data_IF_636300101483
#
_entry.id   IF_636300101483
#
_cell.length_a   1.000
_cell.length_b   1.000
_cell.length_c   1.000
_cell.angle_alpha   90.00
_cell.angle_beta   90.00
_cell.angle_gamma   90.00
#
_symmetry.space_group_name_H-M   'P 1'
#
loop_
_entity.id
_entity.type
_entity.pdbx_description
1 polymer ?
#
# COMPACT_ATOMS: atom_id res chain seq x y z
N UNK A 1 -23.80 66.35 -1.73
CA UNK A 1 -23.36 65.00 -1.80
C UNK A 1 -21.85 64.83 -2.41
N UNK A 2 -20.90 64.59 -1.35
CA UNK A 2 -19.58 64.69 -2.38
C UNK A 2 -19.54 63.23 -3.30
N UNK A 3 -19.42 63.33 -4.50
CA UNK A 3 -19.46 62.55 -5.74
C UNK A 3 -17.84 62.16 -5.44
N UNK A 4 -17.89 60.44 -4.93
CA UNK A 4 -16.98 59.84 -4.61
C UNK A 4 -16.16 59.41 -6.10
N UNK A 5 -15.37 60.10 -6.78
CA UNK A 5 -15.32 59.89 -8.25
C UNK A 5 -13.43 59.24 -7.45
N UNK A 6 -13.47 57.63 -7.96
CA UNK A 6 -12.31 57.27 -7.68
C UNK A 6 -11.37 57.73 -9.58
N UNK A 7 -10.39 58.35 -8.84
CA UNK A 7 -9.25 58.41 -9.50
C UNK A 7 -8.55 58.01 -10.09
N UNK A 8 -8.23 57.60 -11.40
CA UNK A 8 -6.49 56.86 -11.76
C UNK A 8 -5.60 56.66 -10.67
N UNK A 9 -5.36 57.91 -10.48
CA UNK A 9 -4.73 58.56 -9.62
C UNK A 9 -4.42 57.62 -8.00
N UNK A 10 -5.98 57.58 -7.44
CA UNK A 10 -6.18 57.09 -6.48
C UNK A 10 -6.03 55.35 -6.33
N UNK A 11 -6.38 55.21 -7.53
CA UNK A 11 -6.18 53.59 -7.78
C UNK A 11 -5.12 53.09 -7.85
N UNK A 12 -3.78 54.23 -8.22
CA UNK A 12 -2.73 54.21 -8.23
C UNK A 12 -1.75 53.19 -6.94
N UNK A 13 -2.33 54.65 -6.30
CA UNK A 13 -2.00 54.73 -4.84
C UNK A 13 -2.30 53.79 -4.17
N UNK A 14 -3.85 53.71 -4.15
CA UNK A 14 -4.34 52.65 -3.42
C UNK A 14 -3.82 50.80 -3.62
N UNK A 15 -3.13 50.94 -4.69
CA UNK A 15 -2.74 49.74 -5.11
C UNK A 15 -1.65 49.59 -4.57
N UNK A 16 -0.69 50.55 -4.95
CA UNK A 16 0.80 50.71 -4.36
C UNK A 16 0.97 50.45 -2.90
N UNK A 17 -0.29 51.49 -1.98
CA UNK A 17 -0.43 50.42 -0.80
C UNK A 17 -0.33 49.53 -0.32
N UNK A 18 -1.95 49.07 -0.95
CA UNK A 18 -2.52 48.14 -0.37
C UNK A 18 -2.51 46.78 -0.95
N UNK A 19 -1.59 46.47 -1.78
CA UNK A 19 -1.48 45.21 -2.90
C UNK A 19 -1.13 44.17 -1.71
N UNK A 20 -0.50 43.93 -0.47
CA UNK A 20 -0.13 43.05 0.38
C UNK A 20 -1.18 42.40 0.88
N UNK A 21 -2.10 43.28 1.15
CA UNK A 21 -3.63 43.20 2.24
C UNK A 21 -4.10 42.40 1.06
N UNK A 22 -4.42 42.65 -0.32
CA UNK A 22 -5.09 41.72 -0.97
C UNK A 22 -4.04 40.80 -1.33
N UNK A 23 -2.92 40.22 -1.40
CA UNK A 23 -2.18 38.96 -1.51
C UNK A 23 -2.50 38.29 0.19
N UNK A 24 -2.59 38.67 1.12
CA UNK A 24 -3.06 38.44 2.27
C UNK A 24 -4.10 38.07 2.33
N UNK A 25 -5.38 38.39 2.09
CA UNK A 25 -6.63 38.05 1.85
C UNK A 25 -6.50 37.15 1.31
N UNK A 26 -5.72 36.74 0.03
CA UNK A 26 -5.99 35.77 -0.92
C UNK A 26 -5.11 34.75 -0.14
N UNK A 27 -4.11 34.45 0.28
CA UNK A 27 -3.46 33.50 0.69
C UNK A 27 -4.41 32.96 2.13
N UNK A 28 -5.15 33.61 2.81
CA UNK A 28 -6.20 33.70 3.63
C UNK A 28 -7.40 32.61 3.46
N UNK A 29 -7.91 33.05 1.94
CA UNK A 29 -8.71 32.36 1.60
C UNK A 29 -8.81 31.66 0.67
N UNK A 30 -7.36 31.22 0.35
CA UNK A 30 -6.96 29.46 -0.69
C UNK A 30 -6.63 28.65 0.81
N UNK A 31 -6.17 29.37 1.88
CA UNK A 31 -6.27 28.12 2.89
C UNK A 31 -6.79 27.77 3.98
N UNK A 32 -7.97 29.04 3.38
CA UNK A 32 -9.63 28.57 4.60
C UNK A 32 -10.24 27.45 3.50
N UNK A 33 -10.39 28.02 2.52
CA UNK A 33 -10.77 26.72 1.50
C UNK A 33 -9.84 25.49 1.57
N UNK A 34 -8.76 25.34 1.72
CA UNK A 34 -7.97 24.50 1.91
C UNK A 34 -8.24 23.35 2.79
N UNK A 35 -8.37 24.18 3.89
CA UNK A 35 -9.06 23.52 5.66
C UNK A 35 -10.36 23.25 5.29
N UNK A 36 -11.24 24.15 5.04
CA UNK A 36 -12.59 23.39 4.95
C UNK A 36 -13.00 22.25 4.00
N UNK A 37 -12.24 22.25 2.90
CA UNK A 37 -12.44 21.06 2.45
C UNK A 37 -11.76 19.74 2.65
N UNK A 38 -10.53 19.97 3.57
CA UNK A 38 -10.26 19.14 4.14
C UNK A 38 -10.65 18.06 5.20
N UNK A 39 -11.72 19.49 5.91
CA UNK A 39 -12.26 19.03 6.96
C UNK A 39 -13.47 18.12 6.73
N UNK A 40 -13.85 18.59 5.43
CA UNK A 40 -15.57 18.34 5.50
C UNK A 40 -15.17 17.44 4.09
N UNK A 41 -14.41 16.97 3.40
CA UNK A 41 -14.19 15.73 2.55
C UNK A 41 -14.62 14.46 3.24
N UNK A 42 -15.25 13.84 2.77
CA UNK A 42 -15.79 12.15 3.27
C UNK A 42 -13.98 11.86 3.17
N UNK A 43 -14.06 10.60 4.39
CA UNK A 43 -13.41 9.85 4.55
C UNK A 43 -13.70 8.56 4.84
N UNK A 44 -13.87 7.39 3.73
CA UNK A 44 -14.30 6.17 4.71
C UNK A 44 -13.50 5.87 6.13
N UNK A 45 -14.27 5.20 6.35
CA UNK A 45 -14.36 4.60 7.61
C UNK A 45 -12.78 3.12 7.46
N UNK A 46 -12.30 3.19 8.41
CA UNK A 46 -11.17 2.05 8.16
C UNK A 46 -11.77 1.13 7.63
N UNK A 47 -12.34 0.29 8.16
CA UNK A 47 -13.16 -0.47 8.13
C UNK A 47 -13.86 -0.74 6.45
N UNK A 48 -14.01 -0.06 5.43
CA UNK A 48 -14.49 -0.04 4.40
C UNK A 48 -13.36 0.45 3.35
N UNK A 49 -11.95 0.81 3.56
CA UNK A 49 -10.77 0.81 2.71
C UNK A 49 -10.23 -0.77 3.18
N UNK A 50 -9.42 -1.01 1.83
CA UNK A 50 -8.19 -1.65 2.16
C UNK A 50 -7.40 -1.28 1.74
N UNK A 51 -6.13 -1.37 2.68
CA UNK A 51 -4.44 -0.93 2.19
C UNK A 51 -3.62 -2.17 2.04
N UNK A 52 -2.85 -2.30 0.38
CA UNK A 52 -2.48 -2.94 0.11
C UNK A 52 -0.76 -2.41 -0.50
N UNK A 53 0.23 -2.79 0.79
CA UNK A 53 1.18 -2.22 0.97
C UNK A 53 2.28 -3.06 -0.19
N UNK A 54 2.79 -2.64 -1.14
CA UNK A 54 3.88 -3.44 -2.16
C UNK A 54 5.10 -2.90 -1.60
N UNK A 55 6.04 -4.42 -0.82
CA UNK A 55 7.89 -3.75 0.02
C UNK A 55 8.56 -4.52 -1.69
N UNK A 56 8.75 -3.55 -2.80
CA UNK A 56 9.46 -4.15 -3.36
C UNK A 56 10.32 -2.86 -3.62
N UNK A 57 11.25 -2.45 -4.73
CA UNK A 57 12.41 -1.77 -5.45
C UNK A 57 11.47 -0.45 -6.03
N UNK A 58 10.48 -0.89 -6.75
CA UNK A 58 9.82 -0.16 -7.72
C UNK A 58 8.19 -0.66 -7.70
N UNK A 59 7.37 -0.13 -7.30
CA UNK A 59 5.47 -0.64 -8.00
C UNK A 59 4.99 1.00 -9.00
N UNK A 60 3.91 0.58 -10.08
CA UNK A 60 3.67 1.82 -10.29
C UNK A 60 2.04 1.43 -9.65
N UNK A 61 2.32 2.21 -8.40
CA UNK A 61 0.76 1.43 -7.54
C UNK A 61 -0.56 2.56 -8.63
N UNK A 62 -0.25 3.03 -8.97
CA UNK A 62 -1.70 4.14 -9.76
C UNK A 62 -2.05 3.12 -11.43
N UNK A 63 -1.55 2.00 -11.46
CA UNK A 63 -1.98 1.66 -12.61
C UNK A 63 -2.09 -0.07 -12.32
N UNK A 64 -1.82 -0.63 -11.21
CA UNK A 64 -2.20 -1.32 -10.06
C UNK A 64 -3.56 -1.10 -9.84
N UNK A 65 -3.42 0.11 -9.10
CA UNK A 65 -5.02 0.31 -8.29
C UNK A 65 -5.90 0.65 -9.73
N UNK A 66 -5.81 1.04 -10.75
CA UNK A 66 -6.80 1.12 -12.01
C UNK A 66 -7.87 -0.21 -12.80
N UNK A 67 -6.72 -1.06 -12.34
CA UNK A 67 -6.59 -2.47 -12.62
C UNK A 67 -7.00 -3.35 -11.53
N UNK A 68 -6.67 -3.58 -9.94
CA UNK A 68 -7.35 -3.97 -9.21
C UNK A 68 -9.05 -3.79 -9.00
N UNK A 69 -9.14 -2.19 -8.88
CA UNK A 69 -9.83 -2.18 -7.66
C UNK A 69 -11.39 -2.06 -8.66
N UNK A 70 -11.76 -2.28 -9.80
CA UNK A 70 -13.08 -2.33 -10.43
C UNK A 70 -13.29 -3.62 -10.10
N UNK A 71 -12.28 -4.46 -9.68
CA UNK A 71 -12.39 -5.84 -9.76
C UNK A 71 -12.64 -6.33 -7.94
N UNK A 72 -12.08 -5.64 -7.38
CA UNK A 72 -12.25 -6.06 -5.65
C UNK A 72 -13.85 -5.37 -5.60
N UNK A 73 -13.90 -4.29 -5.76
CA UNK A 73 -14.70 -3.80 -5.37
C UNK A 73 -16.39 -4.07 -6.03
N UNK A 74 -16.66 -4.71 -6.75
CA UNK A 74 -17.58 -5.71 -7.35
C UNK A 74 -17.51 -6.62 -6.68
N UNK A 75 -16.41 -7.34 -6.10
CA UNK A 75 -16.52 -8.73 -5.26
C UNK A 75 -16.79 -8.21 -3.75
N UNK A 76 -16.57 -7.08 -3.55
CA UNK A 76 -16.57 -6.44 -2.55
C UNK A 76 -17.25 -4.87 -2.05
N UNK A 77 -18.73 -5.08 -2.47
CA UNK A 77 -19.02 -3.71 -2.58
C UNK A 77 -19.34 -2.69 -1.47
N UNK A 78 -19.37 -3.53 -0.09
CA UNK A 78 -18.94 -2.49 1.09
C UNK A 78 -17.56 -1.84 1.12
N UNK A 79 -16.99 -2.22 0.51
CA UNK A 79 -15.05 -1.53 0.15
C UNK A 79 -15.41 -0.35 -0.66
N UNK A 80 -15.36 0.91 0.00
CA UNK A 80 -15.42 1.95 -0.66
C UNK A 80 -14.00 2.76 -1.36
N UNK A 81 -12.65 2.17 -0.25
CA UNK A 81 -11.58 2.60 -1.32
C UNK A 81 -10.29 1.38 -1.29
N UNK A 82 -9.45 1.50 -2.11
CA UNK A 82 -8.05 0.82 -1.84
C UNK A 82 -6.91 1.82 -2.00
N UNK A 83 -5.91 1.46 -0.96
CA UNK A 83 -4.89 2.06 -1.16
C UNK A 83 -3.69 1.38 -1.17
N UNK A 84 -2.84 1.91 -2.35
CA UNK A 84 -1.93 0.81 -2.84
C UNK A 84 -0.21 2.10 -2.53
N UNK A 85 0.46 1.31 -1.97
CA UNK A 85 1.79 1.46 -0.91
C UNK A 85 2.89 1.34 -1.51
N UNK A 86 3.68 1.81 -2.49
CA UNK A 86 5.19 0.62 -2.18
C UNK A 86 6.17 1.63 -1.06
N UNK A 87 6.71 0.48 -0.93
CA UNK A 87 7.66 0.96 0.27
C UNK A 87 8.75 0.02 0.10
N UNK A 88 10.13 0.88 -0.24
CA UNK A 88 11.28 -0.35 -0.92
C UNK A 88 12.03 -0.59 0.42
N UNK A 89 11.89 -1.90 0.94
CA UNK A 89 12.09 -2.61 2.13
C UNK A 89 13.48 -3.41 1.42
N UNK A 90 13.74 -3.70 0.20
CA UNK A 90 14.72 -4.87 -0.58
C UNK A 90 15.90 -3.66 -0.51
N UNK A 91 16.11 -2.66 -0.45
CA UNK A 91 17.09 -1.52 -0.35
C UNK A 91 18.13 -2.02 0.77
N UNK A 92 17.48 -2.56 2.24
CA UNK A 92 18.62 -2.46 3.21
C UNK A 92 18.34 -0.60 3.78
N UNK A 93 17.62 0.15 3.11
CA UNK A 93 17.77 1.73 3.75
C UNK A 93 17.03 1.57 4.77
N UNK A 94 17.49 2.38 5.84
CA UNK A 94 17.12 2.49 7.28
C UNK A 94 15.67 3.54 7.36
N UNK A 95 15.89 4.19 5.85
CA UNK A 95 14.51 5.31 6.35
C UNK A 95 13.32 4.29 5.83
N UNK A 96 13.08 3.16 4.83
CA UNK A 96 12.00 2.61 4.44
C UNK A 96 11.92 1.52 5.40
N UNK A 97 12.97 1.14 6.34
CA UNK A 97 12.15 0.34 7.26
C UNK A 97 11.89 1.21 8.64
N UNK A 98 12.17 2.51 9.14
CA UNK A 98 10.99 3.31 9.95
C UNK A 98 10.23 3.90 9.51
N UNK A 99 9.89 3.79 7.95
CA UNK A 99 8.65 4.34 7.20
C UNK A 99 7.64 3.29 7.60
N UNK A 100 8.13 1.59 6.92
CA UNK A 100 7.55 0.43 7.54
C UNK A 100 7.02 0.47 9.30
N UNK A 101 7.66 0.70 9.78
CA UNK A 101 7.73 0.41 11.22
C UNK A 101 6.66 1.31 11.73
N UNK A 102 6.72 3.02 11.14
CA UNK A 102 5.56 4.22 12.32
C UNK A 102 4.14 3.56 11.08
N UNK A 103 4.20 2.91 10.26
CA UNK A 103 2.83 2.74 9.18
C UNK A 103 2.17 1.32 10.09
N UNK A 104 2.86 0.30 10.47
CA UNK A 104 2.76 -1.02 11.12
C UNK A 104 2.74 -0.13 12.53
N UNK A 105 2.82 1.06 13.30
CA UNK A 105 2.66 1.25 14.76
C UNK A 105 1.21 1.91 14.60
N UNK A 106 0.99 2.62 13.82
CA UNK A 106 -0.29 3.15 13.44
C UNK A 106 -1.39 2.23 12.89
N UNK A 107 -1.15 0.64 12.96
CA UNK A 107 -2.22 -0.13 12.57
C UNK A 107 -2.85 0.00 10.94
N UNK A 108 -1.73 0.19 10.50
CA UNK A 108 -1.91 0.75 8.92
C UNK A 108 -1.39 -0.48 7.86
N UNK A 109 -2.21 -0.78 6.44
CA UNK A 109 -2.09 -2.19 5.82
C UNK A 109 -2.85 -2.92 6.40
N UNK A 110 -3.49 -3.60 5.43
CA UNK A 110 -4.24 -4.99 5.76
C UNK A 110 -3.68 -6.18 4.97
N UNK A 111 -2.94 -5.60 3.73
CA UNK A 111 -2.04 -6.67 2.80
C UNK A 111 -0.61 -6.24 2.66
N UNK A 112 0.41 -6.96 3.24
CA UNK A 112 1.48 -6.53 3.00
C UNK A 112 2.14 -7.19 1.98
N UNK A 113 2.81 -7.34 1.14
CA UNK A 113 4.17 -8.05 0.28
C UNK A 113 5.07 -7.76 0.66
N UNK A 114 5.60 -8.85 1.85
CA UNK A 114 6.82 -8.33 2.57
C UNK A 114 8.08 -9.31 1.71
N UNK A 115 9.40 -8.57 1.85
CA UNK A 115 10.23 -10.00 1.83
C UNK A 115 10.34 -10.93 2.79
N UNK A 116 10.91 -12.49 2.42
CA UNK A 116 11.27 -13.25 2.90
C UNK A 116 11.76 -13.06 4.74
N UNK A 117 12.82 -12.18 4.42
CA UNK A 117 13.52 -11.82 5.60
C UNK A 117 13.04 -10.57 6.44
N UNK A 118 12.00 -9.93 5.92
CA UNK A 118 11.08 -9.41 7.24
C UNK A 118 10.00 -9.88 7.89
N UNK A 119 9.28 -10.82 6.65
CA UNK A 119 8.39 -12.31 7.87
C UNK A 119 9.29 -13.04 8.82
N UNK A 120 10.27 -13.17 8.55
CA UNK A 120 10.97 -14.30 9.60
C UNK A 120 11.64 -13.08 10.90
N UNK A 121 11.47 -12.08 10.23
CA UNK A 121 12.22 -10.90 11.69
C UNK A 121 10.47 -10.85 12.25
N UNK A 122 9.80 -10.37 11.48
CA UNK A 122 8.42 -10.16 12.63
C UNK A 122 8.06 -11.66 12.80
N UNK A 123 7.88 -12.66 12.46
CA UNK A 123 7.67 -13.55 13.03
C UNK A 123 8.15 -14.43 14.06
N UNK A 124 9.69 -13.78 14.98
CA UNK A 124 10.40 -14.53 15.66
C UNK A 124 10.37 -14.82 16.99
N UNK A 125 9.21 -13.94 17.47
CA UNK A 125 8.65 -14.39 19.08
C UNK A 125 7.25 -14.99 18.65
N UNK A 126 6.69 -14.66 17.99
CA UNK A 126 5.11 -15.10 17.85
C UNK A 126 4.62 -14.69 16.29
N UNK A 127 4.84 -15.69 15.59
CA UNK A 127 3.68 -15.27 13.96
C UNK A 127 2.05 -14.76 14.07
N UNK A 128 1.82 -14.96 15.19
CA UNK A 128 0.03 -14.38 15.61
C UNK A 128 0.13 -13.22 15.97
N UNK A 129 1.29 -12.12 16.37
CA UNK A 129 1.12 -11.27 16.38
C UNK A 129 1.56 -10.35 15.57
N UNK A 130 1.66 -10.86 14.53
CA UNK A 130 1.88 -10.16 13.39
C UNK A 130 0.94 -10.41 12.41
N UNK A 131 0.65 -11.31 12.07
CA UNK A 131 0.55 -11.88 10.55
C UNK A 131 -0.93 -13.07 11.00
N UNK A 132 -1.97 -12.69 10.53
CA UNK A 132 -3.07 -13.55 10.38
C UNK A 132 -2.73 -15.38 9.83
N UNK A 133 -3.21 -15.76 10.62
CA UNK A 133 -3.17 -17.24 10.25
C UNK A 133 -4.34 -17.96 9.13
N UNK A 134 -3.81 -17.93 7.97
CA UNK A 134 -4.50 -18.28 6.80
C UNK A 134 -4.74 -19.55 6.59
N UNK A 135 -4.74 -20.46 7.27
CA UNK A 135 -5.15 -22.10 7.33
C UNK A 135 -6.67 -21.78 7.25
N UNK A 136 -7.07 -21.58 8.37
CA UNK A 136 -8.92 -21.56 8.06
C UNK A 136 -9.67 -21.18 6.56
N UNK A 137 -8.61 -20.42 6.10
CA UNK A 137 -9.45 -19.95 5.16
C UNK A 137 -8.97 -20.73 4.00
N UNK A 138 -7.96 -21.20 3.80
CA UNK A 138 -7.77 -22.00 3.00
C UNK A 138 -8.18 -23.27 2.74
N UNK A 139 -8.23 -23.75 4.10
CA UNK A 139 -9.02 -25.30 4.50
C UNK A 139 -10.70 -25.13 4.08
N UNK A 140 -11.37 -23.51 4.41
CA UNK A 140 -12.53 -23.37 3.91
C UNK A 140 -13.07 -23.23 2.48
N UNK A 141 -11.49 -22.69 1.60
CA UNK A 141 -11.42 -22.58 0.03
C UNK A 141 -12.10 -21.53 -0.16
N UNK A 142 -12.09 -20.27 0.97
CA UNK A 142 -11.72 -18.71 0.73
C UNK A 142 -11.10 -18.27 -0.30
N UNK A 143 -9.84 -19.02 0.58
CA UNK A 143 -8.24 -18.89 -0.26
C UNK A 143 -7.64 -19.90 -0.98
N UNK A 144 -7.75 -19.64 -2.11
CA UNK A 144 -7.48 -20.67 -3.04
C UNK A 144 -5.65 -20.26 -3.52
N UNK A 145 -4.93 -21.48 -3.30
CA UNK A 145 -3.37 -21.11 -3.06
C UNK A 145 -2.50 -21.43 -4.58
N UNK A 146 -3.83 -22.11 -4.98
CA UNK A 146 -3.15 -22.83 -6.78
C UNK A 146 -1.92 -23.07 -7.03
N UNK A 147 -1.22 -23.95 -5.44
CA UNK A 147 -0.27 -25.09 -6.25
C UNK A 147 0.80 -24.62 -5.45
N UNK A 148 0.60 -22.92 -4.93
CA UNK A 148 1.97 -22.60 -4.43
C UNK A 148 2.42 -23.43 -2.83
N UNK A 149 3.73 -23.36 -3.29
CA UNK A 149 4.52 -23.91 -2.16
C UNK A 149 4.60 -23.37 -0.88
N UNK A 150 3.90 -23.81 -0.13
CA UNK A 150 3.70 -22.84 1.53
C UNK A 150 4.13 -23.34 2.19
N UNK A 151 5.72 -24.39 2.30
CA UNK A 151 6.98 -24.95 3.27
C UNK A 151 7.49 -24.05 4.69
N UNK A 152 7.55 -22.90 3.54
CA UNK A 152 8.56 -21.50 3.96
C UNK A 152 7.77 -20.84 5.19
N UNK A 153 6.42 -20.51 4.61
CA UNK A 153 5.91 -19.83 5.32
C UNK A 153 4.74 -20.58 6.92
N UNK A 154 4.90 -21.73 6.80
CA UNK A 154 4.46 -22.66 7.63
C UNK A 154 5.08 -22.47 8.60
N UNK A 155 4.39 -21.50 9.81
CA UNK A 155 5.02 -21.49 11.02
C UNK A 155 4.82 -21.52 12.13
N UNK A 156 5.28 -22.08 13.67
CA UNK A 156 4.69 -23.07 14.31
C UNK A 156 3.73 -22.04 15.49
N UNK A 157 2.67 -22.32 15.83
CA UNK A 157 1.80 -22.00 16.63
C UNK A 157 1.97 -21.40 18.43
N UNK A 158 1.87 -20.52 18.75
CA UNK A 158 1.92 -20.40 20.11
C UNK A 158 1.38 -21.78 20.90
N UNK A 159 0.08 -22.00 20.65
CA UNK A 159 -0.61 -22.73 21.39
C UNK A 159 -0.03 -24.25 20.87
N UNK A 160 0.29 -24.29 19.92
CA UNK A 160 1.02 -25.55 19.44
C UNK A 160 0.33 -26.29 17.92
N UNK A 161 1.22 -26.68 17.20
CA UNK A 161 0.34 -27.28 16.08
C UNK A 161 1.36 -26.19 14.84
N UNK A 162 1.29 -26.22 13.82
CA UNK A 162 1.41 -24.94 12.92
C UNK A 162 0.26 -24.68 12.57
N UNK A 163 0.88 -22.86 11.66
CA UNK A 163 -0.17 -22.61 11.00
C UNK A 163 0.87 -21.53 9.54
N UNK A 164 -0.04 -21.15 8.77
CA UNK A 164 0.05 -20.47 7.40
C UNK A 164 -0.01 -18.81 7.75
N UNK A 165 1.09 -18.22 7.40
CA UNK A 165 0.96 -16.99 7.98
C UNK A 165 1.43 -15.76 6.73
N UNK A 166 1.15 -16.63 5.80
CA UNK A 166 2.26 -15.50 4.54
C UNK A 166 1.80 -16.76 2.66
N UNK A 167 1.38 -16.17 2.07
CA UNK A 167 1.88 -16.67 0.58
C UNK A 167 2.77 -16.07 0.10
N UNK A 168 3.86 -17.10 -0.72
CA UNK A 168 4.46 -16.91 -1.17
C UNK A 168 4.71 -16.07 -2.92
N UNK A 169 5.19 -14.97 -3.35
CA UNK A 169 4.86 -14.26 -4.33
C UNK A 169 5.77 -15.22 -5.50
N UNK A 170 6.55 -16.07 -5.38
CA UNK A 170 7.35 -16.53 -6.28
C UNK A 170 6.45 -16.89 -7.64
N UNK A 171 5.53 -17.04 -7.83
CA UNK A 171 4.58 -17.47 -8.96
C UNK A 171 3.78 -16.05 -9.07
N UNK A 172 3.70 -15.17 -8.75
CA UNK A 172 2.43 -14.02 -9.35
C UNK A 172 3.54 -13.21 -10.23
N UNK A 173 4.40 -13.71 -11.60
CA UNK A 173 4.83 -12.68 -12.37
C UNK A 173 4.30 -11.64 -13.07
N UNK A 174 2.53 -11.90 -12.57
CA UNK A 174 1.75 -10.86 -13.71
C UNK A 174 2.21 -9.58 -12.85
N UNK A 175 2.74 -9.43 -11.53
CA UNK A 175 3.36 -8.57 -10.67
C UNK A 175 4.45 -7.83 -11.23
N UNK A 176 5.25 -8.07 -12.58
CA UNK A 176 6.19 -7.21 -12.75
C UNK A 176 5.69 -6.26 -14.24
N UNK A 177 4.49 -6.81 -14.79
CA UNK A 177 3.58 -5.73 -15.60
C UNK A 177 3.81 -3.89 -15.29
N UNK A 178 3.78 -3.92 -13.64
CA UNK A 178 3.82 -2.80 -12.61
C UNK A 178 5.19 -2.46 -12.00
N UNK A 179 6.06 -3.44 -12.69
CA UNK A 179 7.50 -3.08 -12.13
C UNK A 179 7.73 -3.75 -10.97
N UNK A 180 6.93 -4.25 -10.44
CA UNK A 180 7.37 -5.15 -8.78
C UNK A 180 8.09 -6.33 -9.35
N UNK A 181 9.40 -6.97 -9.09
CA UNK A 181 9.84 -8.19 -8.88
C UNK A 181 8.70 -8.98 -7.64
N UNK A 182 8.42 -10.46 -7.73
CA UNK A 182 7.72 -11.28 -6.77
C UNK A 182 8.55 -11.81 -6.45
N UNK A 183 10.08 -12.26 -6.87
CA UNK A 183 10.80 -13.25 -6.26
C UNK A 183 11.05 -12.77 -4.80
N UNK A 184 11.00 -14.00 -3.31
CA UNK A 184 11.30 -13.67 -1.63
C UNK A 184 10.33 -12.81 -1.63
N UNK A 185 9.28 -12.43 -2.28
CA UNK A 185 8.14 -11.45 -1.63
C UNK A 185 6.89 -12.60 -0.88
N UNK A 186 6.69 -11.98 -0.02
CA UNK A 186 5.09 -12.94 1.01
C UNK A 186 4.42 -12.06 1.37
N UNK A 187 2.86 -12.63 0.33
CA UNK A 187 1.94 -11.40 0.82
C UNK A 187 1.25 -12.23 1.98
N UNK A 188 1.07 -11.47 3.10
CA UNK A 188 0.73 -11.54 4.04
C UNK A 188 -0.56 -10.34 5.00
N UNK A 189 -1.65 -11.26 5.22
CA UNK A 189 -2.62 -10.68 6.18
C UNK A 189 -2.00 -10.04 7.26
N UNK A 190 -2.06 -8.59 7.84
CA UNK A 190 -1.79 -8.15 9.06
C UNK A 190 -2.99 -8.19 10.03
N UNK A 191 -2.30 -8.94 11.45
CA UNK A 191 -3.34 -8.92 12.45
C UNK A 191 -4.24 -7.76 12.93
N UNK A 192 -3.37 -6.70 12.68
CA UNK A 192 -3.39 -5.63 14.06
C UNK A 192 -4.55 -4.47 12.72
N UNK A 193 -4.96 -4.44 11.55
CA UNK A 193 -5.83 -4.12 10.60
C UNK A 193 -6.92 -4.53 10.81
N UNK A 194 -7.55 -5.69 11.19
CA UNK A 194 -8.87 -5.92 11.94
C UNK A 194 -9.61 -6.31 11.10
N UNK A 195 -9.24 -6.04 9.66
CA UNK A 195 -9.80 -6.29 8.32
C UNK A 195 -9.57 -7.98 7.49
N UNK A 196 -9.28 -8.62 8.37
CA UNK A 196 -8.59 -9.93 8.03
C UNK A 196 -9.74 -11.18 6.68
N UNK A 197 -11.30 -10.67 6.80
CA UNK A 197 -11.76 -10.86 5.32
C UNK A 197 -11.66 -10.53 4.45
N UNK A 198 -11.35 -9.26 4.12
CA UNK A 198 -11.17 -8.33 3.13
C UNK A 198 -9.54 -8.70 2.94
N UNK A 199 -8.51 -8.76 4.08
CA UNK A 199 -7.37 -8.88 3.54
C UNK A 199 -6.68 -10.07 2.62
N UNK A 200 -7.87 -10.91 3.26
CA UNK A 200 -7.82 -12.51 2.41
C UNK A 200 -8.14 -12.49 1.04
N UNK A 201 -9.77 -11.77 1.14
CA UNK A 201 -10.02 -11.69 -0.28
C UNK A 201 -9.14 -10.80 -1.53
N UNK A 202 -8.26 -9.89 -0.72
CA UNK A 202 -7.20 -9.06 -1.28
C UNK A 202 -5.92 -10.02 -2.14
N UNK A 203 -5.74 -10.60 -1.23
CA UNK A 203 -4.76 -11.70 -1.49
C UNK A 203 -4.99 -13.27 -2.43
N UNK A 204 -6.16 -13.58 -2.26
CA UNK A 204 -6.63 -14.61 -3.43
C UNK A 204 -6.57 -13.56 -4.63
N UNK A 205 -7.50 -12.21 -4.93
CA UNK A 205 -7.30 -11.50 -5.80
C UNK A 205 -6.29 -11.83 -6.56
N UNK A 206 -5.23 -10.77 -5.85
CA UNK A 206 -3.62 -11.11 -6.48
C UNK A 206 -3.45 -12.08 -6.72
N UNK A 207 -3.57 -13.78 -6.11
CA UNK A 207 -3.10 -14.66 -6.67
C UNK A 207 -3.96 -15.05 -7.86
N UNK A 208 -5.21 -15.13 -8.28
CA UNK A 208 -6.01 -15.35 -9.29
C UNK A 208 -5.93 -14.36 -10.69
N UNK A 209 -5.36 -13.18 -10.39
CA UNK A 209 -5.24 -12.32 -11.27
C UNK A 209 -3.37 -11.87 -11.87
N UNK A 210 -2.77 -12.85 -11.13
CA UNK A 210 -0.97 -12.49 -11.28
C UNK A 210 -0.33 -13.82 -11.45
N UNK A 211 -0.73 -14.54 -10.41
CA UNK A 211 0.03 -15.95 -10.45
C UNK A 211 -0.17 -16.80 -12.37
N UNK A 212 0.77 -16.51 -12.66
CA UNK A 212 1.25 -16.72 -14.38
C UNK A 212 2.49 -17.34 -14.13
N UNK A 213 2.83 -18.17 -15.62
CA UNK A 213 3.57 -18.61 -16.18
C UNK A 213 5.16 -18.27 -16.05
N UNK A 214 5.99 -18.58 -15.31
CA UNK A 214 7.74 -17.70 -15.61
C UNK A 214 8.19 -17.09 -16.53
N UNK A 215 8.17 -15.89 -17.00
CA UNK A 215 8.37 -15.54 -17.76
C UNK A 215 9.72 -16.14 -18.74
N UNK A 216 10.00 -16.28 -20.10
CA UNK A 216 11.05 -16.47 -20.84
C UNK A 216 12.42 -15.89 -20.32
N UNK A 217 13.67 -15.83 -19.91
CA UNK A 217 14.78 -15.34 -19.54
C UNK A 217 14.65 -14.24 -18.09
N UNK A 218 13.51 -14.77 -17.33
CA UNK A 218 13.78 -14.15 -15.88
C UNK A 218 14.94 -14.20 -14.74
N UNK A 219 15.82 -15.45 -14.60
CA UNK A 219 16.50 -15.84 -14.39
C UNK A 219 17.70 -14.94 -14.71
N UNK A 220 17.72 -14.75 -15.91
CA UNK A 220 19.03 -13.96 -16.63
C UNK A 220 18.94 -12.07 -15.95
N UNK A 221 17.28 -11.85 -16.02
CA UNK A 221 16.94 -10.36 -16.01
C UNK A 221 17.24 -10.21 -14.48
N UNK A 222 16.96 -11.61 -13.65
CA UNK A 222 16.97 -11.15 -12.13
C UNK A 222 18.58 -11.09 -11.80
N UNK A 223 19.20 -11.96 -12.20
CA UNK A 223 21.06 -12.02 -11.81
C UNK A 223 21.92 -10.97 -12.30
N UNK A 224 20.82 -10.06 -13.64
CA UNK A 224 21.83 -9.15 -14.28
C UNK A 224 21.72 -8.02 -13.25
N UNK A 225 20.57 -7.87 -12.16
CA UNK A 225 19.56 -7.01 -11.44
C UNK A 225 20.84 -7.16 -10.07
N UNK A 226 20.85 -8.11 -9.49
CA UNK A 226 21.40 -8.51 -8.07
C UNK A 226 23.19 -8.20 -8.52
N UNK A 227 23.70 -7.97 -9.40
CA UNK A 227 25.07 -8.20 -9.77
C UNK A 227 25.31 -6.30 -10.29
N UNK A 228 24.01 -5.74 -10.22
CA UNK A 228 24.51 -4.46 -10.91
C UNK A 228 24.61 -3.70 -9.48
N UNK A 229 23.37 -4.18 -8.39
CA UNK A 229 23.28 -3.40 -6.60
C UNK A 229 24.54 -4.05 -6.06
N UNK A 230 25.53 -4.79 -6.31
CA UNK A 230 26.77 -5.34 -5.68
C UNK A 230 27.91 -4.59 -6.03
N UNK A 231 27.32 -3.65 -6.80
CA UNK A 231 28.74 -2.88 -7.17
C UNK A 231 29.01 -1.80 -6.58
N UNK A 232 27.51 -1.23 -5.73
CA UNK A 232 27.56 0.42 -4.97
C UNK A 232 27.29 -0.08 -3.03
#
# INVERSE_FOLDING_TARGET
>A
MAENRITKKWMKNHWHYSWWKYMLLTMISIMGVNILFTTTAYRPPEEKKIELYICSSFNDSMTMHESLWPIFSAENPDQEELTIMNINLFSGDMYAAMQFSTYAAAQQGDVCMLPMSEVKKLSAESPSDAFVDLTPYIESGALDVRGIDLTETTLPKPEGGQGIYGIPADSLYGLMQYGTDPADGVLCAMVYSGNDEHAVAMIDLLIREYQTEKPEGYDQMRDSQKNTQSVF
#
